data_IF_472717543490
#
_entry.id   IF_472717543490
#
_cell.length_a   1.000
_cell.length_b   1.000
_cell.length_c   1.000
_cell.angle_alpha   90.00
_cell.angle_beta   90.00
_cell.angle_gamma   90.00
#
_symmetry.space_group_name_H-M   'P 1'
#
loop_
_entity.id
_entity.type
_entity.pdbx_description
1 polymer ?
#
# COMPACT_ATOMS: atom_id res chain seq x y z
N UNK A 1 38.18 -19.98 8.52
CA UNK A 1 37.38 -19.54 7.37
C UNK A 1 35.79 -19.77 7.53
N UNK A 2 35.69 -21.18 7.28
CA UNK A 2 34.33 -21.31 6.87
C UNK A 2 33.37 -20.65 7.99
N UNK A 3 33.72 -20.42 9.27
CA UNK A 3 32.67 -19.56 10.16
C UNK A 3 32.06 -18.48 9.93
N UNK A 4 33.19 -17.11 9.14
CA UNK A 4 33.16 -15.84 8.59
C UNK A 4 31.76 -16.20 7.63
N UNK A 5 32.08 -17.08 6.40
CA UNK A 5 30.80 -17.39 5.48
C UNK A 5 29.86 -17.74 6.29
N UNK A 6 29.90 -18.81 7.34
CA UNK A 6 28.49 -18.98 7.85
C UNK A 6 27.73 -17.96 8.90
N UNK A 7 28.92 -16.94 9.22
CA UNK A 7 27.88 -15.62 9.72
C UNK A 7 27.62 -14.55 8.94
N UNK A 8 28.28 -14.69 7.90
CA UNK A 8 27.96 -13.55 6.24
C UNK A 8 26.44 -14.03 5.87
N UNK A 9 26.24 -15.65 5.68
CA UNK A 9 24.80 -16.35 4.96
C UNK A 9 24.38 -16.03 5.73
N UNK A 10 24.23 -15.90 7.62
CA UNK A 10 22.89 -15.99 8.59
C UNK A 10 23.01 -14.51 8.51
N UNK A 11 23.47 -13.06 8.28
CA UNK A 11 23.43 -12.00 8.21
C UNK A 11 23.05 -11.48 6.75
N UNK A 12 23.04 -12.49 6.00
CA UNK A 12 22.13 -12.08 4.37
C UNK A 12 20.80 -12.70 4.63
N UNK A 13 20.47 -14.00 5.24
CA UNK A 13 19.24 -14.21 5.52
C UNK A 13 18.21 -13.63 6.53
N UNK A 14 19.21 -12.93 7.50
CA UNK A 14 18.37 -12.20 8.07
C UNK A 14 17.80 -11.22 8.15
N UNK A 15 18.79 -9.87 7.11
CA UNK A 15 18.77 -9.42 6.42
C UNK A 15 17.54 -9.05 5.27
N UNK A 16 17.71 -10.42 4.47
CA UNK A 16 16.27 -10.85 3.54
C UNK A 16 14.76 -10.52 4.49
N UNK A 17 15.25 -11.56 5.20
CA UNK A 17 13.92 -11.63 6.06
C UNK A 17 12.93 -10.62 6.37
N UNK A 18 13.77 -9.55 7.30
CA UNK A 18 13.51 -8.54 7.73
C UNK A 18 13.64 -7.16 6.59
N UNK A 19 13.99 -7.44 6.00
CA UNK A 19 13.42 -6.57 3.95
C UNK A 19 12.34 -6.91 3.83
N UNK A 20 12.04 -7.96 3.49
CA UNK A 20 10.64 -8.23 3.49
C UNK A 20 9.60 -8.28 3.86
N UNK A 21 9.64 -8.19 5.03
CA UNK A 21 8.55 -8.08 6.34
C UNK A 21 8.18 -6.85 6.19
N UNK A 22 9.60 -5.61 6.41
CA UNK A 22 9.34 -4.58 6.13
C UNK A 22 8.70 -3.73 4.68
N UNK A 23 8.81 -4.70 3.88
CA UNK A 23 8.33 -4.56 2.02
C UNK A 23 6.76 -4.40 2.49
N UNK A 24 6.47 -5.33 2.92
CA UNK A 24 4.83 -5.96 3.20
C UNK A 24 3.92 -4.98 3.46
N UNK A 25 5.12 -4.54 5.04
CA UNK A 25 3.87 -3.38 6.07
C UNK A 25 4.02 -1.72 5.39
N UNK A 26 4.84 -1.55 4.62
CA UNK A 26 5.03 -0.26 3.61
C UNK A 26 3.46 -0.23 2.21
N UNK A 27 3.00 -1.70 2.38
CA UNK A 27 2.15 -1.89 0.93
C UNK A 27 1.05 -1.25 1.50
N UNK A 28 1.03 0.23 0.99
CA UNK A 28 -0.31 1.08 1.46
C UNK A 28 -1.93 -0.06 1.21
N UNK A 29 -2.64 -0.21 2.49
CA UNK A 29 -3.98 -1.35 2.46
C UNK A 29 -4.42 -0.69 1.12
N UNK A 30 -5.01 -1.46 0.38
CA UNK A 30 -6.33 -0.72 -0.47
C UNK A 30 -7.37 -0.39 0.33
N UNK A 31 -7.17 0.59 1.15
CA UNK A 31 -8.36 1.15 1.45
C UNK A 31 -9.69 0.46 0.46
N UNK A 32 -10.68 0.01 1.07
CA UNK A 32 -11.89 0.24 0.22
C UNK A 32 -12.19 1.72 0.17
N UNK A 33 -12.05 2.21 -0.75
CA UNK A 33 -12.60 3.22 -1.33
C UNK A 33 -14.01 3.45 -1.11
N UNK A 34 -14.31 3.88 -0.34
CA UNK A 34 -15.62 4.36 0.17
C UNK A 34 -16.58 4.83 -0.79
N UNK A 35 -18.17 4.56 -0.54
CA UNK A 35 -18.67 4.54 -1.89
C UNK A 35 -18.70 6.53 -2.09
N UNK A 36 -17.90 7.00 -1.11
CA UNK A 36 -17.67 8.54 -1.14
C UNK A 36 -16.35 8.97 -2.06
N UNK A 37 -15.70 8.16 -2.46
CA UNK A 37 -14.37 7.90 -3.52
C UNK A 37 -14.57 7.23 -4.69
N UNK A 38 -15.76 6.72 -5.10
CA UNK A 38 -16.30 5.99 -6.47
C UNK A 38 -16.59 7.23 -7.21
N UNK A 39 -16.23 7.20 -8.17
CA UNK A 39 -16.62 8.52 -9.35
C UNK A 39 -17.94 8.34 -9.57
N UNK A 40 -18.33 6.97 -10.27
CA UNK A 40 -19.68 6.35 -10.48
C UNK A 40 -20.70 6.55 -9.51
N UNK A 41 -20.12 6.26 -8.13
CA UNK A 41 -21.28 6.54 -6.93
C UNK A 41 -21.49 8.12 -6.90
N UNK A 42 -20.88 8.99 -6.85
CA UNK A 42 -20.88 10.33 -6.72
C UNK A 42 -21.72 10.88 -7.91
N UNK A 43 -21.48 10.18 -8.84
CA UNK A 43 -22.34 11.03 -10.56
C UNK A 43 -23.61 10.48 -10.42
N UNK A 44 -24.29 9.42 -9.46
CA UNK A 44 -25.59 9.37 -8.95
C UNK A 44 -26.13 10.35 -7.91
N UNK A 45 -25.33 10.76 -7.10
CA UNK A 45 -25.86 11.09 -5.78
C UNK A 45 -25.63 13.01 -5.42
N UNK A 46 -25.04 13.36 -7.06
CA UNK A 46 -24.95 14.69 -6.89
C UNK A 46 -25.75 14.97 -7.76
N UNK A 47 -26.54 15.48 -7.66
CA UNK A 47 -27.54 16.20 -8.89
C UNK A 47 -27.16 17.28 -9.76
N UNK A 48 -26.79 17.08 -11.06
CA UNK A 48 -25.48 18.53 -11.87
C UNK A 48 -26.00 19.80 -10.89
N UNK A 49 -25.23 20.55 -9.75
CA UNK A 49 -24.87 21.50 -9.54
C UNK A 49 -23.67 22.42 -10.31
N UNK A 50 -23.26 22.07 -11.41
CA UNK A 50 -22.85 22.55 -12.30
C UNK A 50 -23.71 23.79 -13.11
N UNK A 51 -25.04 23.81 -12.69
CA UNK A 51 -25.79 24.94 -13.45
C UNK A 51 -25.30 26.22 -12.30
N UNK A 52 -25.55 27.07 -12.76
CA UNK A 52 -25.07 28.97 -12.35
C UNK A 52 -26.46 29.48 -11.94
N UNK A 53 -27.06 29.24 -10.82
CA UNK A 53 -28.40 29.89 -10.72
C UNK A 53 -28.22 31.12 -11.11
N UNK A 54 -28.68 31.58 -11.91
CA UNK A 54 -29.17 33.40 -11.83
C UNK A 54 -30.08 33.88 -11.46
#
# INVERSE_FOLDING_TARGET
MAYLLLILVLAALVYVGWRVTRMTANRTRTRVIGPDDDPDFLRRITPRDDTPRS
#
